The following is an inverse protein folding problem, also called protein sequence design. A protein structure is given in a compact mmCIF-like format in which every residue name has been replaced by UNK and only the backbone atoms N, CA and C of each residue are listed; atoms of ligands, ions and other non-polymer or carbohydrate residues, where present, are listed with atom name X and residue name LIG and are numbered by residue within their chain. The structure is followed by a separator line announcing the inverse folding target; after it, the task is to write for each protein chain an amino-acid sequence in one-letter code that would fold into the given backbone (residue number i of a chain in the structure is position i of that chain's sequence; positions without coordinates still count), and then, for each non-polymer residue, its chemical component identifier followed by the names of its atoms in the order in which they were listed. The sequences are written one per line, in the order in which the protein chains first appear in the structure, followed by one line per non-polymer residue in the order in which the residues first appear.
data_IF_595394232815
#
_entry.id   IF_595394232815
#
_cell.length_a   1.000
_cell.length_b   1.000
_cell.length_c   1.000
_cell.angle_alpha   90.00
_cell.angle_beta   90.00
_cell.angle_gamma   90.00
#
_symmetry.space_group_name_H-M   'P 1'
#
loop_
_entity.id
_entity.type
_entity.pdbx_description
1 polymer ?
#
# COMPACT_ATOMS: atom_id res chain seq x y z
N UNK A 1 1.02 0.67 25.96
CA UNK A 1 2.58 0.62 25.34
C UNK A 1 2.17 1.33 24.29
N UNK A 2 3.31 2.50 23.80
CA UNK A 2 2.94 3.69 23.43
C UNK A 2 2.91 3.32 21.47
N UNK A 3 2.15 3.47 21.10
CA UNK A 3 2.04 3.79 19.83
C UNK A 3 3.39 4.79 18.91
N UNK A 4 3.76 5.33 19.45
CA UNK A 4 5.11 5.77 19.29
C UNK A 4 5.97 4.89 18.83
N UNK A 5 6.14 3.84 19.45
CA UNK A 5 7.62 2.84 19.23
C UNK A 5 6.87 2.06 18.04
N UNK A 6 6.16 2.17 17.53
CA UNK A 6 5.42 0.68 16.58
C UNK A 6 5.64 1.97 14.73
N UNK A 7 5.25 3.46 15.29
CA UNK A 7 5.19 4.45 13.89
C UNK A 7 6.75 4.18 13.39
N UNK A 8 8.02 4.23 14.99
CA UNK A 8 9.34 4.21 14.25
C UNK A 8 10.15 2.56 13.49
N UNK A 9 9.60 1.62 14.34
CA UNK A 9 9.77 0.57 13.91
C UNK A 9 9.64 0.31 12.35
N UNK A 10 8.46 0.79 12.20
CA UNK A 10 8.21 0.79 10.61
C UNK A 10 8.97 1.53 9.45
N UNK A 11 9.27 2.90 9.82
CA UNK A 11 10.60 3.57 8.90
C UNK A 11 11.50 2.73 8.87
N UNK A 12 12.09 2.38 9.59
CA UNK A 12 13.42 1.67 9.43
C UNK A 12 13.50 0.74 8.59
N UNK A 13 12.09 -0.39 8.67
CA UNK A 13 12.52 -1.04 7.75
C UNK A 13 12.72 -0.57 5.90
N UNK A 14 11.78 0.56 5.92
CA UNK A 14 11.76 1.18 4.44
C UNK A 14 13.53 1.77 4.45
N UNK A 15 13.90 2.73 5.21
CA UNK A 15 15.13 3.04 5.41
C UNK A 15 16.23 2.47 5.07
N UNK A 16 16.41 0.31 5.15
CA UNK A 16 17.18 -0.36 4.95
C UNK A 16 17.36 -0.55 3.47
N UNK A 17 16.40 -0.81 3.31
CA UNK A 17 16.19 -0.92 1.34
C UNK A 17 16.57 0.60 0.68
N UNK A 18 17.07 1.63 1.25
CA UNK A 18 17.43 2.47 0.38
C UNK A 18 19.09 2.44 0.55
N UNK A 19 19.64 1.84 1.18
CA UNK A 19 20.83 1.67 1.04
C UNK A 19 21.90 1.27 0.26
N UNK A 20 21.90 1.89 -1.03
CA UNK A 20 22.85 2.21 -1.71
C UNK A 20 24.31 3.00 -1.29
N UNK A 21 25.36 1.70 -1.03
CA UNK A 21 26.42 2.30 -0.64
C UNK A 21 27.10 3.61 -1.50
N UNK A 22 26.77 4.61 -0.98
CA UNK A 22 28.20 5.52 -1.22
C UNK A 22 29.38 5.84 -0.80
N UNK A 23 30.51 5.21 -1.83
CA UNK A 23 31.79 5.64 -1.51
C UNK A 23 32.97 4.80 -2.00
N UNK A 24 32.99 4.49 -3.72
CA UNK A 24 34.82 4.42 -3.61
C UNK A 24 34.68 5.70 -4.91
N UNK A 25 35.43 6.83 -4.84
CA UNK A 25 35.92 7.40 -5.74
C UNK A 25 37.23 6.53 -6.29
N UNK A 26 37.26 6.40 -7.48
CA UNK A 26 38.51 6.10 -7.80
C UNK A 26 38.34 6.28 -9.59
N UNK A 27 39.36 7.99 -9.81
CA UNK A 27 39.98 8.50 -11.21
C UNK A 27 40.93 7.06 -11.61
N UNK A 28 40.32 6.34 -13.02
CA UNK A 28 41.10 6.10 -13.76
C UNK A 28 41.12 6.60 -15.12
N UNK A 29 42.46 7.16 -15.74
CA UNK A 29 42.53 7.35 -16.74
C UNK A 29 42.56 6.24 -17.56
N UNK A 30 42.13 6.76 -18.70
CA UNK A 30 41.76 5.36 -19.78
C UNK A 30 41.14 4.83 -21.44
N UNK A 31 41.89 6.18 -21.71
CA UNK A 31 41.30 6.09 -22.82
C UNK A 31 41.37 5.07 -23.63
N UNK A 32 40.71 3.94 -23.52
CA UNK A 32 40.14 2.70 -24.75
C UNK A 32 38.92 2.50 -25.01
N UNK A 33 38.62 2.28 -26.43
CA UNK A 33 37.17 2.29 -27.36
C UNK A 33 36.54 1.47 -26.07
N UNK A 34 35.50 1.94 -25.38
CA UNK A 34 34.94 1.63 -24.69
C UNK A 34 32.96 1.41 -25.62
N UNK A 35 33.06 -0.51 -25.59
CA UNK A 35 31.55 -0.86 -25.08
C UNK A 35 31.36 -0.38 -24.27
N UNK A 36 30.71 0.57 -24.09
CA UNK A 36 29.31 1.11 -23.26
C UNK A 36 28.82 0.09 -23.01
N UNK A 37 29.16 -0.56 -21.25
CA UNK A 37 28.20 -1.20 -20.98
C UNK A 37 27.01 -0.19 -20.36
N UNK A 38 26.28 -0.13 -21.05
CA UNK A 38 25.03 0.38 -21.07
C UNK A 38 23.99 -0.83 -19.96
N UNK A 39 24.56 -0.14 -18.52
CA UNK A 39 23.57 -0.78 -17.76
C UNK A 39 22.23 -0.59 -18.15
N UNK A 40 21.33 -1.42 -18.94
CA UNK A 40 20.31 -1.61 -19.48
C UNK A 40 19.44 -0.84 -17.98
N UNK A 41 19.31 0.62 -18.13
CA UNK A 41 18.79 1.40 -17.17
C UNK A 41 17.35 0.87 -17.12
N UNK A 42 16.99 0.34 -16.45
CA UNK A 42 15.38 -0.19 -16.43
C UNK A 42 14.41 1.21 -15.89
N UNK A 43 13.61 1.61 -16.76
CA UNK A 43 12.45 2.59 -16.56
C UNK A 43 12.53 2.84 -15.22
N UNK A 44 12.93 4.14 -14.70
CA UNK A 44 12.47 4.26 -13.65
C UNK A 44 10.96 3.97 -12.90
N UNK A 45 9.80 4.44 -13.81
CA UNK A 45 8.49 4.49 -13.74
C UNK A 45 7.90 3.25 -13.38
N UNK A 46 8.77 1.88 -14.33
CA UNK A 46 8.47 0.16 -13.96
C UNK A 46 8.88 0.24 -12.89
N UNK A 47 10.52 0.21 -12.48
CA UNK A 47 10.36 0.25 -11.27
C UNK A 47 9.41 1.22 -9.94
N UNK A 48 9.55 2.00 -9.54
CA UNK A 48 8.35 2.33 -9.04
C UNK A 48 6.91 1.55 -9.07
N UNK A 49 6.21 1.14 -10.20
CA UNK A 49 4.90 0.81 -10.38
C UNK A 49 5.06 -0.49 -9.94
N UNK A 50 6.69 -1.48 -9.83
CA UNK A 50 6.83 -2.51 -9.38
C UNK A 50 6.40 -2.16 -7.64
N UNK A 51 7.04 -1.23 -7.35
CA UNK A 51 6.87 -1.56 -5.96
C UNK A 51 5.90 -1.20 -5.52
N UNK A 52 5.03 -0.20 -6.63
CA UNK A 52 3.62 -0.35 -5.68
C UNK A 52 2.76 -1.74 -5.64
N UNK A 53 3.08 -2.46 -6.59
CA UNK A 53 2.51 -3.71 -6.52
C UNK A 53 3.14 -4.34 -5.31
N UNK A 54 4.10 -4.88 -5.17
CA UNK A 54 5.02 -5.23 -3.70
C UNK A 54 3.85 -4.59 -2.41
N UNK A 55 4.17 -2.86 -2.68
CA UNK A 55 3.26 -2.35 -1.36
C UNK A 55 1.61 -2.63 -1.05
N UNK A 56 1.06 -2.92 -2.43
CA UNK A 56 -0.48 -3.54 -2.40
C UNK A 56 -0.54 -5.03 -2.26
N UNK A 57 0.28 -5.82 -2.17
CA UNK A 57 0.39 -7.00 -2.18
C UNK A 57 0.94 -7.14 -0.43
N UNK A 58 1.48 -6.41 0.05
CA UNK A 58 1.74 -6.64 1.49
C UNK A 58 0.46 -6.04 2.09
N UNK A 59 -0.17 -5.01 2.01
CA UNK A 59 -1.27 -4.30 2.51
C UNK A 59 -2.22 -5.36 2.56
N UNK A 60 -2.38 -6.06 1.21
CA UNK A 60 -4.05 -7.42 1.28
C UNK A 60 -3.03 -8.19 1.87
N UNK A 61 -1.90 -8.62 2.82
CA UNK A 61 -1.45 -9.80 3.21
C UNK A 61 -2.11 -9.39 4.45
N UNK A 62 -1.73 -8.21 5.09
CA UNK A 62 -1.86 -7.68 6.21
C UNK A 62 -3.48 -8.21 6.67
N UNK A 63 -4.21 -7.22 5.33
CA UNK A 63 -5.75 -7.15 5.66
C UNK A 63 -6.24 -8.84 5.74
N UNK A 64 -5.71 -9.72 5.19
CA UNK A 64 -6.47 -11.11 4.97
C UNK A 64 -5.56 -11.59 5.96
N UNK A 65 -4.30 -11.30 6.97
CA UNK A 65 -4.18 -12.05 7.98
C UNK A 65 -4.62 -11.38 9.55
N UNK A 66 -4.74 -10.29 9.22
CA UNK A 66 -5.62 -9.06 10.21
C UNK A 66 -7.11 -9.53 10.52
N UNK A 67 -7.86 -10.25 9.26
CA UNK A 67 -9.00 -10.64 9.78
C UNK A 67 -9.16 -11.94 10.29
N UNK A 68 -7.59 -12.84 9.99
CA UNK A 68 -7.75 -14.33 10.70
C UNK A 68 -7.70 -13.94 12.20
N UNK A 69 -6.38 -13.06 12.61
CA UNK A 69 -6.43 -13.03 14.25
C UNK A 69 -7.70 -12.23 14.85
N UNK A 70 -8.98 -11.17 13.97
CA UNK A 70 -9.84 -11.37 14.66
C UNK A 70 -10.72 -12.54 14.77
N UNK A 71 -11.06 -13.02 13.55
CA UNK A 71 -11.49 -14.65 14.11
C UNK A 71 -11.04 -15.57 15.24
N UNK A 72 -9.82 -15.82 15.79
CA UNK A 72 -8.90 -16.13 16.28
C UNK A 72 -9.15 -15.62 18.07
N UNK A 73 -9.44 -14.61 18.11
CA UNK A 73 -10.19 -13.85 19.23
C UNK A 73 -8.87 -12.91 19.50
N UNK A 74 -7.70 -12.69 18.89
CA UNK A 74 -6.93 -11.48 18.81
C UNK A 74 -7.04 -10.06 18.50
N UNK A 75 -8.23 -9.33 18.90
CA UNK A 75 -8.34 -8.13 18.22
C UNK A 75 -7.95 -6.54 18.59
N UNK A 76 -6.71 -7.20 19.49
CA UNK A 76 -5.14 -6.09 19.46
C UNK A 76 -4.41 -6.23 18.32
N UNK A 77 -4.65 -7.52 18.10
CA UNK A 77 -3.55 -7.90 16.49
C UNK A 77 -4.07 -7.49 15.75
N UNK A 78 -5.44 -7.87 15.40
CA UNK A 78 -5.77 -6.96 14.23
C UNK A 78 -6.24 -5.65 14.12
N UNK A 79 -6.14 -5.08 15.06
CA UNK A 79 -6.00 -3.52 15.05
C UNK A 79 -4.78 -2.89 14.81
N UNK A 80 -3.47 -3.37 15.36
CA UNK A 80 -1.90 -3.37 15.19
C UNK A 80 -2.14 -3.42 13.70
N UNK A 81 -2.16 -4.52 13.09
CA UNK A 81 -1.90 -4.57 11.98
C UNK A 81 -2.90 -3.88 10.35
N UNK A 82 -3.96 -3.97 10.85
CA UNK A 82 -5.21 -2.44 10.34
C UNK A 82 -4.48 -1.15 10.40
N UNK A 83 -3.90 -0.48 11.41
CA UNK A 83 -3.33 0.49 11.48
C UNK A 83 -1.92 0.26 10.45
N UNK A 84 -0.78 -0.60 10.57
CA UNK A 84 -0.24 -0.92 9.76
C UNK A 84 -0.89 -0.88 8.14
N UNK A 85 -0.84 -1.42 7.67
CA UNK A 85 -2.01 -1.26 6.81
C UNK A 85 -1.95 0.27 5.82
N UNK A 86 -2.87 0.52 6.98
CA UNK A 86 -3.70 1.97 6.59
C UNK A 86 -2.41 2.83 6.55
N UNK A 87 -1.15 2.53 7.24
CA UNK A 87 0.62 3.26 7.43
C UNK A 87 0.69 3.59 5.76
N UNK A 88 0.81 1.96 5.46
CA UNK A 88 1.34 1.77 3.88
C UNK A 88 0.60 2.35 3.09
N UNK A 89 -0.73 2.61 2.82
CA UNK A 89 -1.37 2.96 1.81
C UNK A 89 -1.32 4.80 2.19
N UNK A 90 -0.99 5.47 3.03
CA UNK A 90 -0.80 6.62 3.41
C UNK A 90 0.23 7.04 2.72
N UNK A 91 1.48 6.40 3.38
CA UNK A 91 3.03 6.31 2.74
C UNK A 91 2.96 5.84 0.99
N UNK A 92 2.49 5.64 0.66
CA UNK A 92 2.27 4.88 -0.65
C UNK A 92 1.66 6.23 -1.64
N UNK A 93 0.62 6.87 -1.16
CA UNK A 93 -0.34 8.21 -1.57
C UNK A 93 0.58 9.17 -1.66
N UNK A 94 1.56 9.29 -0.55
CA UNK A 94 2.77 10.58 -0.68
C UNK A 94 3.79 10.45 -1.56
N UNK A 95 4.19 8.98 -1.99
CA UNK A 95 5.00 8.22 -2.55
C UNK A 95 4.61 8.81 -4.12
N UNK A 96 3.26 8.51 -4.15
CA UNK A 96 2.58 9.06 -5.20
C UNK A 96 2.67 10.38 -5.58
N UNK A 97 2.59 10.91 -4.96
CA UNK A 97 2.34 12.77 -4.73
C UNK A 97 3.75 13.26 -5.33
N UNK A 98 5.19 12.44 -4.79
CA UNK A 98 6.49 12.71 -5.29
C UNK A 98 6.94 12.19 -6.59
N UNK A 99 5.95 10.76 -7.12
CA UNK A 99 6.18 10.46 -8.22
C UNK A 99 5.33 11.54 -9.38
N UNK A 100 4.62 11.83 -9.44
CA UNK A 100 3.98 12.58 -9.67
C UNK A 100 4.54 14.23 -10.30
N UNK A 101 5.49 14.75 -9.21
CA UNK A 101 6.42 15.74 -9.25
C UNK A 101 7.29 15.51 -9.95
N UNK A 102 8.25 14.44 -9.86
CA UNK A 102 9.45 14.20 -10.12
C UNK A 102 9.51 13.34 -11.31
N UNK A 103 8.60 12.57 -11.88
CA UNK A 103 8.78 11.14 -12.93
C UNK A 103 7.78 11.82 -13.72
N UNK A 104 6.85 12.41 -13.34
CA UNK A 104 5.66 12.92 -14.20
C UNK A 104 4.27 11.91 -14.61
N UNK A 105 3.64 12.43 -15.43
CA UNK A 105 2.69 11.65 -15.51
C UNK A 105 2.79 10.41 -16.54
N UNK A 106 1.62 9.66 -16.51
CA UNK A 106 2.09 8.33 -17.49
C UNK A 106 1.05 8.86 -18.91
N UNK A 107 1.77 8.74 -19.83
CA UNK A 107 1.19 9.17 -21.52
C UNK A 107 0.34 8.01 -21.57
N UNK A 108 -0.80 8.35 -21.19
CA UNK A 108 -1.89 7.27 -21.92
C UNK A 108 -2.59 6.79 -23.44
N UNK A 109 -1.70 8.34 -24.13
CA UNK A 109 -2.67 7.90 -25.67
C UNK A 109 -1.55 6.59 -26.09
N UNK A 110 -0.17 6.37 -26.03
CA UNK A 110 0.34 5.38 -26.16
C UNK A 110 -0.46 3.64 -25.78
N UNK A 111 -1.72 4.09 -24.84
CA UNK A 111 -2.35 2.42 -24.27
C UNK A 111 -3.02 1.88 -25.52
N UNK A 112 -3.67 0.80 -25.59
CA UNK A 112 -5.00 -0.05 -25.95
C UNK A 112 -5.73 0.25 -25.00
N UNK A 113 -6.83 0.65 -26.01
CA UNK A 113 -8.56 0.61 -25.14
C UNK A 113 -8.76 -0.04 -23.98
N UNK A 114 -8.47 -1.47 -24.14
CA UNK A 114 -8.74 -2.38 -23.10
C UNK A 114 -7.46 -1.81 -22.08
N UNK A 115 -6.53 -1.82 -21.67
CA UNK A 115 -5.61 -1.25 -20.78
C UNK A 115 -5.83 -0.26 -20.05
N UNK A 116 -6.23 0.77 -20.51
CA UNK A 116 -7.06 1.76 -20.27
C UNK A 116 -8.46 1.59 -19.40
N UNK A 117 -9.15 0.76 -19.58
CA UNK A 117 -10.46 -0.03 -19.33
C UNK A 117 -9.86 -0.60 -17.44
N UNK A 118 -9.00 -1.80 -17.90
CA UNK A 118 -8.36 -2.04 -16.97
C UNK A 118 -7.52 -1.14 -16.01
N UNK A 119 -7.02 -0.10 -16.44
CA UNK A 119 -6.61 1.45 -15.60
C UNK A 119 -7.95 2.08 -14.87
N UNK A 120 -8.67 2.35 -15.43
CA UNK A 120 -10.05 3.27 -14.55
C UNK A 120 -11.05 1.55 -13.29
N UNK A 121 -10.80 0.39 -14.23
CA UNK A 121 -11.58 -0.64 -13.17
C UNK A 121 -10.77 -0.78 -11.58
N UNK A 122 -9.19 -0.40 -12.09
CA UNK A 122 -8.25 -0.78 -10.83
C UNK A 122 -8.81 0.62 -10.07
N UNK A 123 -8.50 1.64 -10.58
CA UNK A 123 -8.34 2.85 -9.63
C UNK A 123 -10.25 2.78 -8.81
N UNK A 124 -11.21 2.43 -9.63
CA UNK A 124 -12.23 2.43 -8.92
C UNK A 124 -12.18 1.19 -7.83
N UNK A 125 -11.62 0.31 -8.07
CA UNK A 125 -11.33 -1.02 -6.67
C UNK A 125 -10.40 0.11 -5.71
N UNK A 126 -9.15 0.81 -5.84
CA UNK A 126 -8.38 1.71 -5.23
C UNK A 126 -9.32 2.84 -4.39
N UNK A 127 -10.19 3.26 -5.31
CA UNK A 127 -11.05 4.36 -4.13
C UNK A 127 -12.10 3.67 -3.44
N UNK A 128 -13.01 2.64 -3.82
CA UNK A 128 -13.92 1.52 -3.16
C UNK A 128 -12.94 1.48 -1.80
N UNK A 129 -11.88 0.57 -2.09
CA UNK A 129 -10.89 0.59 -0.78
C UNK A 129 -10.77 1.33 0.02
N UNK A 130 -10.01 2.79 -0.40
CA UNK A 130 -9.91 3.92 0.45
C UNK A 130 -10.88 4.50 1.34
N UNK A 131 -11.74 4.49 0.24
CA UNK A 131 -13.18 5.26 1.10
C UNK A 131 -13.95 3.78 2.43
N UNK A 132 -13.77 2.82 1.90
CA UNK A 132 -14.07 2.05 2.69
C UNK A 132 -13.36 1.47 3.72
N UNK A 133 -11.88 1.69 4.08
CA UNK A 133 -11.20 1.71 5.37
C UNK A 133 -11.37 2.81 5.85
N UNK A 134 -11.51 4.04 4.91
CA UNK A 134 -11.43 5.55 6.09
C UNK A 134 -12.99 5.62 6.79
N UNK A 135 -14.05 4.81 6.12
CA UNK A 135 -15.09 4.89 6.86
C UNK A 135 -14.73 3.88 7.73
N UNK A 136 -13.83 2.64 8.06
CA UNK A 136 -14.02 1.34 9.04
C UNK A 136 -12.75 2.53 10.27
N UNK A 137 -12.20 3.09 9.53
CA UNK A 137 -11.24 3.37 11.13
C UNK A 137 -12.43 4.83 11.03
N UNK A 138 -12.64 5.45 10.83
CA UNK A 138 -13.55 6.37 11.65
C UNK A 138 -14.81 5.66 12.44
N UNK A 139 -15.67 4.39 12.11
CA UNK A 139 -16.54 3.23 13.19
C UNK A 139 -15.37 2.98 13.95
N UNK A 140 -14.61 2.25 13.57
CA UNK A 140 -13.60 1.87 14.53
C UNK A 140 -13.17 2.79 15.52
N UNK A 141 -12.54 4.12 15.57
CA UNK A 141 -12.47 5.10 16.46
C UNK A 141 -13.47 5.34 17.58
N UNK A 142 -14.34 5.50 17.21
CA UNK A 142 -15.84 5.07 17.94
C UNK A 142 -16.46 4.38 18.66
N UNK A 143 -15.46 2.76 18.19
CA UNK A 143 -15.81 1.69 18.88
C UNK A 143 -14.49 0.89 19.96
N UNK A 144 -13.68 2.18 19.95
CA UNK A 144 -12.35 2.17 21.23
C UNK A 144 -12.69 2.58 22.40
N UNK A 145 -13.42 3.42 22.12
CA UNK A 145 -14.69 3.63 23.76
C UNK A 145 -15.47 2.69 24.42
N UNK A 146 -15.67 1.69 24.06
CA UNK A 146 -16.76 1.21 24.31
C UNK A 146 -16.47 -0.31 25.04
N UNK A 147 -17.13 -1.14 25.68
CA UNK A 147 -17.32 -2.29 26.09
C UNK A 147 -16.36 -3.80 25.47
N UNK A 148 -16.70 -3.53 23.84
CA UNK A 148 -16.75 -4.30 23.10
C UNK A 148 -14.60 -4.54 23.04
N UNK A 149 -13.74 -3.24 23.37
CA UNK A 149 -12.61 -3.37 22.94
C UNK A 149 -11.75 -3.23 24.43
N UNK A 150 -12.61 -2.28 25.94
CA UNK A 150 -12.05 -2.20 26.67
C UNK A 150 -12.64 -3.53 28.06
N UNK A 151 -11.49 -3.44 28.64
CA UNK A 151 -11.49 -4.42 29.63
C UNK A 151 -12.72 -3.91 31.26
N UNK A 152 -13.11 -2.67 31.11
CA UNK A 152 -13.29 -1.89 32.08
C UNK A 152 -14.82 -1.99 31.82
N UNK A 153 -15.58 -2.46 32.99
CA UNK A 153 -17.20 -2.73 33.22
C UNK A 153 -17.90 -1.23 33.13
N UNK A 154 -17.33 0.31 33.73
CA UNK A 154 -17.88 1.04 33.59
C UNK A 154 -18.12 1.72 32.29
N UNK A 155 -17.50 1.31 31.16
CA UNK A 155 -17.96 1.73 29.62
C UNK A 155 -18.79 1.32 29.21
N UNK A 156 -19.24 2.48 27.84
CA UNK A 156 -20.21 1.73 27.86
C UNK A 156 -20.84 0.54 26.60
N UNK A 157 -21.91 0.07 26.39
CA UNK A 157 -21.80 -1.43 25.38
C UNK A 157 -22.00 -0.65 24.16
N UNK A 158 -21.17 -1.34 23.37
CA UNK A 158 -20.90 -0.74 21.90
C UNK A 158 -22.70 -0.70 21.12
N UNK A 159 -22.96 0.05 20.29
CA UNK A 159 -24.06 0.16 19.55
C UNK A 159 -23.50 -1.23 18.40
N UNK A 160 -24.94 -2.30 18.17
CA UNK A 160 -25.02 -3.32 17.25
C UNK A 160 -24.83 -2.18 15.66
N UNK A 161 -25.47 -1.32 15.53
CA UNK A 161 -25.59 -0.98 14.52
C UNK A 161 -24.34 -0.08 14.21
N UNK A 162 -23.60 0.52 15.02
CA UNK A 162 -22.18 0.90 14.53
C UNK A 162 -21.41 0.21 14.49
N UNK A 163 -21.28 -1.43 15.03
CA UNK A 163 -20.11 -2.43 14.69
C UNK A 163 -20.66 -3.44 13.88
N UNK A 164 -21.77 -3.27 13.42
CA UNK A 164 -22.31 -3.81 11.72
C UNK A 164 -21.77 -2.38 10.44
N UNK A 165 -21.82 -1.57 10.84
CA UNK A 165 -21.66 -0.39 9.85
C UNK A 165 -19.93 -0.58 9.81
N UNK A 166 -19.07 -0.87 10.32
CA UNK A 166 -17.85 -1.32 10.81
C UNK A 166 -17.43 -2.34 9.93
N UNK A 167 -18.00 -3.11 10.07
CA UNK A 167 -18.09 -4.21 9.42
C UNK A 167 -18.20 -5.07 8.16
N UNK A 168 -19.21 -3.55 7.48
CA UNK A 168 -19.63 -3.60 6.06
C UNK A 168 -18.17 -3.01 5.60
N UNK A 169 -17.86 -1.76 5.97
CA UNK A 169 -16.90 -0.74 6.08
C UNK A 169 -15.27 -1.57 5.53
N UNK A 170 -15.27 -2.61 6.04
CA UNK A 170 -13.83 -2.93 6.70
C UNK A 170 -14.00 -4.18 5.29
N UNK A 171 -15.52 -4.92 5.33
CA UNK A 171 -15.40 -5.76 3.96
C UNK A 171 -15.26 -5.39 2.76
N UNK A 172 -15.83 -4.27 3.12
CA UNK A 172 -15.70 -3.36 1.33
C UNK A 172 -14.26 -2.75 0.71
N UNK A 173 -13.52 -2.44 1.67
CA UNK A 173 -12.30 -2.62 1.88
C UNK A 173 -11.28 -3.15 1.58
N UNK A 174 -11.39 -4.27 2.19
CA UNK A 174 -10.60 -5.64 1.77
C UNK A 174 -11.31 -6.21 0.22
N UNK A 175 -12.40 -6.59 -0.23
CA UNK A 175 -13.12 -6.72 -1.37
C UNK A 175 -12.43 -5.91 -2.44
N UNK A 176 -12.81 -4.44 -2.21
CA UNK A 176 -11.50 -3.77 -3.22
C UNK A 176 -10.28 -3.92 -3.31
N UNK A 177 -9.40 -3.81 -2.26
CA UNK A 177 -8.13 -4.41 -2.55
C UNK A 177 -7.35 -5.53 -2.81
N UNK A 178 -8.41 -6.60 -2.44
CA UNK A 178 -8.00 -7.77 -3.32
C UNK A 178 -8.23 -7.58 -5.26
N UNK A 179 -9.60 -6.70 -5.16
CA UNK A 179 -9.75 -6.61 -6.86
C UNK A 179 -8.71 -5.70 -7.29
N UNK A 180 -8.11 -4.65 -6.75
CA UNK A 180 -7.36 -4.01 -7.12
C UNK A 180 -6.09 -4.37 -6.66
N UNK A 181 -5.10 -5.16 -6.35
CA UNK A 181 -4.45 -5.51 -6.62
C UNK A 181 -4.34 -6.65 -7.64
N UNK A 182 -5.67 -7.50 -8.25
CA UNK A 182 -5.63 -8.41 -8.91
C UNK A 182 -5.59 -7.71 -10.52
N UNK A 183 -6.24 -6.64 -10.39
CA UNK A 183 -6.06 -5.65 -11.64
C UNK A 183 -4.77 -4.62 -11.52
N UNK A 184 -4.30 -4.61 -10.81
CA UNK A 184 -2.75 -3.73 -10.70
C UNK A 184 -1.89 -4.70 -11.24
N UNK A 185 -1.86 -5.59 -11.36
CA UNK A 185 -0.94 -7.29 -11.48
C UNK A 185 -1.13 -7.78 -13.25
N UNK A 186 -2.54 -6.82 -13.97
CA UNK A 186 -2.76 -6.42 -14.95
C UNK A 186 -2.15 -5.63 -15.91
N UNK A 187 -2.41 -4.64 -15.24
CA UNK A 187 -1.44 -3.34 -15.53
C UNK A 187 -0.38 -2.97 -15.94
N UNK A 188 0.31 -3.79 -14.49
CA UNK A 188 2.10 -3.92 -14.88
C UNK A 188 3.01 -4.83 -15.56
N UNK A 189 2.20 -5.89 -15.72
CA UNK A 189 2.22 -6.96 -17.30
C UNK A 189 1.83 -5.66 -18.09
N UNK A 190 1.58 -5.35 -18.43
CA UNK A 190 0.95 -4.06 -19.95
C UNK A 190 2.05 -3.23 -19.83
N UNK A 191 2.80 -2.30 -18.37
CA UNK A 191 3.69 -2.26 -18.44
C UNK A 191 5.01 -2.66 -18.98
N UNK A 192 5.33 -3.79 -18.76
CA UNK A 192 6.43 -4.91 -18.90
C UNK A 192 6.31 -4.87 -20.41
N UNK A 193 5.30 -5.65 -21.21
CA UNK A 193 4.97 -5.60 -22.02
C UNK A 193 5.34 -4.51 -23.73
N UNK A 194 5.79 -3.40 -23.06
CA UNK A 194 6.21 -2.26 -23.83
C UNK A 194 7.42 -1.67 -23.63
N UNK A 195 8.28 -2.51 -22.67
CA UNK A 195 10.18 -2.89 -22.50
C UNK A 195 10.37 -3.19 -23.66
N UNK A 196 10.02 -4.49 -24.07
CA UNK A 196 10.36 -5.84 -24.89
C UNK A 196 9.92 -5.20 -26.55
#
# INVERSE_FOLDING_TARGET
MPIRAAVLRTFCVLSALCSVPRGLGMRWGGQGSGQELTTESVDPKVLFWTGAFINMSVVVGLAIYGIRQLRDGFPSRHRSLMITASLLVVGFMLAYALKLVFLGREDLSVWSQAAVWTLRFHETCVLTMVVGGALALRWGSQLCTTRSFTLNSDDPEADPALVNRHRRAGRTAVIGAVLGLLSSGFVLMGMYARLS
#
